data_IF_677040166724
#
_entry.id   IF_677040166724
#
_cell.length_a   1.000
_cell.length_b   1.000
_cell.length_c   1.000
_cell.angle_alpha   90.00
_cell.angle_beta   90.00
_cell.angle_gamma   90.00
#
_symmetry.space_group_name_H-M   'P 1'
#
loop_
_entity.id
_entity.type
_entity.pdbx_description
1 polymer ?
#
# COMPACT_ATOMS: atom_id res chain seq x y z
N UNK A 1 17.06 21.89 -4.00
CA UNK A 1 15.51 22.71 -4.45
C UNK A 1 14.23 22.50 -3.66
N UNK A 2 13.64 23.36 -3.55
CA UNK A 2 12.18 23.03 -2.65
C UNK A 2 11.28 22.25 -3.51
N UNK A 3 10.86 21.25 -2.82
CA UNK A 3 10.01 20.12 -3.27
C UNK A 3 8.97 21.17 -3.66
N UNK A 4 7.52 21.01 -4.81
CA UNK A 4 6.53 21.91 -4.64
C UNK A 4 5.97 20.76 -4.00
N UNK A 5 4.76 21.51 -3.13
CA UNK A 5 3.32 21.23 -2.75
C UNK A 5 3.04 20.22 -3.34
N UNK A 6 2.72 19.07 -3.06
CA UNK A 6 1.71 17.91 -3.82
C UNK A 6 0.18 18.37 -4.33
N UNK A 7 -0.57 19.20 -3.71
CA UNK A 7 -1.44 19.71 -4.34
C UNK A 7 -1.25 20.68 -5.60
N UNK A 8 0.19 20.92 -5.79
CA UNK A 8 0.83 22.08 -7.10
C UNK A 8 1.02 20.61 -7.81
N UNK A 9 1.21 19.56 -7.90
CA UNK A 9 1.13 18.14 -8.36
C UNK A 9 -0.01 17.15 -9.23
N UNK A 10 -1.10 17.46 -8.11
CA UNK A 10 -2.04 16.66 -8.51
C UNK A 10 -3.53 17.75 -7.56
N UNK A 11 -3.95 17.78 -8.36
CA UNK A 11 -5.75 18.12 -8.75
C UNK A 11 -6.54 17.17 -7.89
N UNK A 12 -6.67 16.85 -6.55
CA UNK A 12 -7.15 16.06 -5.97
C UNK A 12 -8.79 15.79 -6.41
N UNK A 13 -9.35 16.86 -7.15
CA UNK A 13 -10.77 16.15 -7.46
C UNK A 13 -10.48 15.38 -9.12
N UNK A 14 -9.10 15.46 -9.77
CA UNK A 14 -9.54 14.68 -10.98
C UNK A 14 -8.75 13.16 -10.64
N UNK A 15 -9.23 12.78 -11.90
CA UNK A 15 -8.58 10.94 -11.99
C UNK A 15 -6.69 11.47 -12.27
N UNK A 16 -6.07 10.75 -11.14
CA UNK A 16 -4.57 10.89 -12.19
C UNK A 16 -4.15 9.23 -11.71
N UNK A 17 -2.61 9.36 -12.44
CA UNK A 17 -1.71 8.06 -12.24
C UNK A 17 -0.80 8.53 -11.32
N UNK A 18 -0.42 8.06 -10.40
CA UNK A 18 1.27 8.49 -9.95
C UNK A 18 1.86 7.10 -9.43
N UNK A 19 3.53 7.38 -9.85
CA UNK A 19 4.37 5.86 -9.50
C UNK A 19 4.52 6.75 -7.70
N UNK A 20 4.48 6.09 -6.86
CA UNK A 20 4.65 6.55 -5.67
C UNK A 20 5.54 5.24 -4.81
N UNK A 21 6.69 6.05 -4.40
CA UNK A 21 7.58 4.88 -3.67
C UNK A 21 7.92 5.99 -2.63
N UNK A 22 8.54 4.66 -1.63
CA UNK A 22 8.93 5.01 -0.43
C UNK A 22 9.86 4.24 0.36
N UNK A 23 11.10 5.11 0.86
CA UNK A 23 12.31 4.37 1.65
C UNK A 23 12.39 3.83 2.87
N UNK A 24 12.86 2.74 3.46
CA UNK A 24 12.86 2.29 5.05
C UNK A 24 13.98 3.27 5.53
N UNK A 25 14.12 3.38 6.84
CA UNK A 25 15.64 3.61 7.37
C UNK A 25 16.48 3.11 7.13
N UNK A 26 17.82 3.16 7.32
CA UNK A 26 19.32 2.57 7.36
C UNK A 26 18.92 1.40 7.91
N UNK A 27 19.44 0.59 7.81
CA UNK A 27 19.32 -1.37 8.44
C UNK A 27 17.65 -1.49 8.77
N UNK A 28 17.07 -0.95 8.22
CA UNK A 28 15.41 -1.32 8.19
C UNK A 28 15.44 -2.38 7.01
N UNK A 29 14.38 -3.48 7.02
CA UNK A 29 14.26 -4.22 5.64
C UNK A 29 12.47 -4.50 6.09
N UNK A 30 12.22 -4.71 4.79
CA UNK A 30 10.95 -4.80 4.19
C UNK A 30 11.19 -6.42 3.86
N UNK A 31 12.13 -6.63 3.16
CA UNK A 31 12.60 -8.41 2.62
C UNK A 31 13.67 -8.35 2.89
N UNK A 32 13.84 -9.60 2.37
CA UNK A 32 15.14 -10.21 2.56
C UNK A 32 16.34 -10.54 3.63
N UNK A 33 17.12 -11.17 3.32
CA UNK A 33 18.15 -10.91 4.43
C UNK A 33 18.95 -9.70 4.56
N UNK A 34 19.25 -9.66 6.13
CA UNK A 34 19.63 -8.56 6.58
C UNK A 34 21.56 -9.08 6.65
N UNK A 35 22.36 -8.93 6.06
CA UNK A 35 23.68 -9.05 6.19
C UNK A 35 24.61 -8.92 7.31
N UNK A 36 24.01 -8.17 8.18
CA UNK A 36 24.58 -8.06 9.54
C UNK A 36 24.46 -8.64 10.38
N UNK A 37 22.37 -8.91 10.69
CA UNK A 37 22.24 -9.71 11.97
C UNK A 37 21.77 -11.00 11.30
N UNK A 38 22.08 -11.66 10.37
CA UNK A 38 21.07 -12.77 9.48
C UNK A 38 20.08 -12.59 9.42
N UNK A 39 19.24 -12.06 9.98
CA UNK A 39 17.93 -12.15 9.66
C UNK A 39 17.40 -12.50 8.29
N UNK A 40 16.37 -13.01 7.98
CA UNK A 40 15.51 -13.00 6.81
C UNK A 40 14.09 -12.42 7.11
N UNK A 41 13.28 -11.25 6.29
CA UNK A 41 12.53 -10.51 6.12
C UNK A 41 11.20 -10.53 5.52
N UNK A 42 11.27 -12.00 4.56
CA UNK A 42 10.53 -12.23 3.55
C UNK A 42 8.86 -12.34 4.02
N UNK A 43 9.69 -12.96 5.34
CA UNK A 43 7.59 -12.94 5.55
C UNK A 43 7.19 -11.75 5.70
N UNK A 44 7.78 -10.72 6.15
CA UNK A 44 6.60 -9.36 5.69
C UNK A 44 6.01 -9.21 4.51
N UNK A 45 6.17 -9.46 3.48
CA UNK A 45 5.73 -9.41 2.07
C UNK A 45 4.18 -9.77 2.51
N UNK A 46 3.93 -10.48 2.66
CA UNK A 46 2.51 -11.47 3.05
C UNK A 46 1.60 -10.18 3.63
N UNK A 47 2.50 -9.51 4.97
CA UNK A 47 0.84 -8.76 5.49
C UNK A 47 1.31 -7.50 4.75
N UNK A 48 2.23 -7.07 4.18
CA UNK A 48 2.49 -5.85 3.46
C UNK A 48 1.39 -5.96 2.03
N UNK A 49 1.44 -6.90 1.51
CA UNK A 49 0.60 -7.34 0.64
C UNK A 49 -1.10 -7.48 0.74
N UNK A 50 -1.39 -8.04 2.02
CA UNK A 50 -2.47 -7.72 2.64
C UNK A 50 -3.50 -6.55 2.66
N UNK A 51 -2.06 -5.91 3.43
CA UNK A 51 -2.48 -4.32 3.40
C UNK A 51 -2.67 -3.16 2.59
N UNK A 52 -2.23 -3.46 1.24
CA UNK A 52 -2.40 -3.31 0.14
C UNK A 52 -3.79 -3.94 -0.61
N UNK A 53 -4.06 -4.94 -0.85
CA UNK A 53 -4.94 -5.81 -0.60
C UNK A 53 -6.40 -4.85 -0.41
N UNK A 54 -5.98 -4.99 1.33
CA UNK A 54 -7.13 -4.16 2.07
C UNK A 54 -7.71 -2.68 1.69
N UNK A 55 -6.22 -1.67 1.23
CA UNK A 55 -6.53 -0.31 0.80
C UNK A 55 -7.11 -0.66 -0.39
N UNK A 56 -7.31 -1.57 -1.27
CA UNK A 56 -7.57 -1.40 -2.67
C UNK A 56 -8.79 -1.95 -2.65
N UNK A 57 -9.46 -2.69 -1.36
CA UNK A 57 -10.98 -2.87 -1.32
C UNK A 57 -11.83 -1.93 -0.79
N UNK A 58 -10.86 -1.15 -0.46
CA UNK A 58 -11.69 0.33 0.60
C UNK A 58 -11.34 1.46 0.72
N UNK A 59 -10.42 2.08 -0.12
CA UNK A 59 -9.95 3.47 -0.91
C UNK A 59 -10.46 3.76 -1.98
N UNK A 60 -10.92 4.78 -2.59
CA UNK A 60 -11.36 4.63 -3.86
C UNK A 60 -9.84 5.16 -4.89
N UNK A 61 -8.83 4.76 -4.81
CA UNK A 61 -7.87 4.56 -5.51
C UNK A 61 -7.41 2.71 -5.85
N UNK A 62 -7.26 2.96 -7.30
CA UNK A 62 -6.89 1.79 -7.85
C UNK A 62 -5.46 1.70 -7.86
N UNK A 63 -4.77 0.13 -6.80
CA UNK A 63 -3.49 -0.38 -6.82
C UNK A 63 -3.17 -0.94 -8.44
N UNK A 64 -3.02 -0.17 -9.40
CA UNK A 64 -2.15 -1.07 -10.95
C UNK A 64 -1.38 -1.60 -10.96
N UNK A 65 -0.38 -1.80 -10.05
CA UNK A 65 1.01 -2.62 -9.97
C UNK A 65 1.84 -2.25 -8.32
N UNK A 66 2.53 -2.98 -7.73
CA UNK A 66 3.94 -2.74 -6.90
C UNK A 66 4.96 -3.52 -6.88
N UNK A 67 5.65 -3.02 -6.55
CA UNK A 67 6.99 -3.84 -6.51
C UNK A 67 7.43 -3.58 -4.72
N UNK A 68 7.69 -4.65 -4.01
CA UNK A 68 8.78 -4.26 -2.77
C UNK A 68 9.67 -5.10 -2.88
N UNK A 69 10.56 -4.22 -2.08
CA UNK A 69 12.17 -4.53 -2.66
C UNK A 69 12.26 -4.85 -0.69
N UNK A 70 13.92 -5.00 -0.92
CA UNK A 70 14.85 -4.98 0.60
C UNK A 70 14.49 -3.95 1.43
N UNK A 71 14.74 -2.82 1.13
CA UNK A 71 14.67 -1.62 1.51
C UNK A 71 13.49 -0.63 1.18
N UNK A 72 12.77 -0.78 -0.02
CA UNK A 72 11.48 0.28 -0.42
C UNK A 72 10.80 -0.36 -1.14
N UNK A 73 9.27 -0.16 -1.03
CA UNK A 73 8.65 -0.33 -1.95
C UNK A 73 8.14 0.88 -3.48
N UNK A 74 7.64 0.09 -4.43
CA UNK A 74 6.97 1.32 -5.48
C UNK A 74 5.72 0.63 -5.74
N UNK A 75 4.57 1.54 -5.97
CA UNK A 75 3.38 1.47 -6.12
C UNK A 75 2.40 2.18 -7.30
N UNK A 76 2.28 2.09 -8.49
CA UNK A 76 1.08 2.57 -9.38
C UNK A 76 0.12 2.54 -8.55
N UNK A 77 -0.44 3.95 -8.34
CA UNK A 77 -1.91 4.00 -8.07
C UNK A 77 -2.58 5.26 -9.16
N UNK A 78 -3.78 4.77 -9.26
CA UNK A 78 -5.27 5.53 -9.54
C UNK A 78 -5.85 6.16 -8.68
N UNK A 79 -5.77 7.70 -8.90
CA UNK A 79 -7.03 8.55 -7.78
C UNK A 79 -8.18 8.44 -8.45
N UNK A 80 -9.36 7.85 -8.10
CA UNK A 80 -10.65 8.12 -8.65
C UNK A 80 -11.92 8.80 -7.57
N UNK A 81 -11.32 10.18 -7.63
CA UNK A 81 -12.26 10.86 -6.93
C UNK A 81 -13.78 10.98 -7.49
N UNK A 82 -14.02 10.62 -9.01
CA UNK A 82 -15.18 10.30 -10.07
C UNK A 82 -16.17 9.48 -9.41
N UNK A 83 -15.35 8.07 -8.53
CA UNK A 83 -16.16 6.94 -7.70
C UNK A 83 -16.23 7.40 -6.99
N UNK A 84 -15.07 8.00 -5.72
CA UNK A 84 -15.76 7.87 -4.76
C UNK A 84 -17.21 9.68 -4.37
N UNK A 85 -17.31 10.31 -5.47
CA UNK A 85 -18.28 10.79 -5.91
C UNK A 85 -19.80 10.59 -5.79
N UNK A 86 -19.79 8.99 -6.31
CA UNK A 86 -21.16 8.12 -6.31
C UNK A 86 -21.53 7.51 -5.09
N UNK A 87 -20.13 7.40 -4.04
CA UNK A 87 -20.71 6.96 -3.01
C UNK A 87 -21.97 7.41 -1.96
N UNK A 88 -22.64 6.63 -1.38
CA UNK A 88 -23.40 7.36 -0.31
C UNK A 88 -22.89 7.90 0.82
N UNK A 89 -22.85 8.49 1.53
CA UNK A 89 -22.75 8.90 2.99
C UNK A 89 -22.23 8.08 4.11
N UNK A 90 -22.84 7.55 3.90
CA UNK A 90 -22.91 5.50 4.69
C UNK A 90 -21.83 4.71 4.35
N UNK A 91 -21.93 4.50 2.83
CA UNK A 91 -20.75 4.10 2.00
C UNK A 91 -19.44 4.88 2.61
N UNK A 92 -19.13 6.25 2.17
CA UNK A 92 -17.72 6.82 2.73
C UNK A 92 -17.47 6.52 4.47
N UNK A 93 -18.46 6.73 5.20
CA UNK A 93 -18.40 5.64 6.84
C UNK A 93 -18.09 4.50 7.03
N UNK A 94 -18.79 3.66 6.01
CA UNK A 94 -18.15 2.74 6.50
C UNK A 94 -16.73 1.80 5.99
N UNK A 95 -16.35 2.36 4.54
CA UNK A 95 -15.15 2.67 4.09
C UNK A 95 -14.06 2.38 4.36
N UNK A 96 -14.15 3.82 5.26
CA UNK A 96 -13.46 4.69 6.28
C UNK A 96 -13.19 3.62 7.77
N UNK A 97 -14.40 3.47 8.08
CA UNK A 97 -14.44 2.19 9.26
C UNK A 97 -13.45 1.03 9.15
N UNK A 98 -13.25 0.45 8.23
CA UNK A 98 -12.85 -0.58 7.51
C UNK A 98 -10.88 -0.25 7.38
N UNK A 99 -10.83 0.95 7.02
CA UNK A 99 -9.55 1.43 6.86
C UNK A 99 -9.05 1.79 8.63
N UNK A 100 -9.82 2.42 8.96
CA UNK A 100 -9.45 2.80 10.33
C UNK A 100 -10.65 2.65 11.56
N UNK A 101 -10.22 1.72 12.08
CA UNK A 101 -11.52 0.84 12.68
C UNK A 101 -11.34 1.19 14.33
N UNK A 102 -12.31 1.51 14.66
CA UNK A 102 -12.03 1.57 16.22
C UNK A 102 -12.27 0.40 17.10
N UNK A 103 -12.74 -0.77 16.56
CA UNK A 103 -12.74 -1.97 17.00
C UNK A 103 -12.02 -3.44 15.88
N UNK A 104 -11.33 -3.81 16.62
CA UNK A 104 -10.47 -4.89 15.87
C UNK A 104 -10.96 -6.28 16.55
N UNK A 105 -10.91 -7.25 15.54
CA UNK A 105 -11.06 -9.23 15.67
C UNK A 105 -9.58 -9.43 16.33
N UNK A 106 -9.66 -10.50 16.97
CA UNK A 106 -8.42 -10.87 17.96
C UNK A 106 -7.02 -11.47 16.92
N UNK A 107 -7.54 -11.26 15.42
CA UNK A 107 -6.64 -11.38 14.56
C UNK A 107 -5.78 -10.31 13.43
N UNK A 108 -6.53 -8.82 14.71
CA UNK A 108 -6.57 -7.53 13.97
C UNK A 108 -6.78 -7.04 13.24
N UNK A 109 -8.00 -7.49 11.99
CA UNK A 109 -8.66 -7.31 11.09
C UNK A 109 -9.62 -6.42 11.81
N UNK A 110 -10.15 -5.50 11.10
CA UNK A 110 -11.71 -4.64 11.44
C UNK A 110 -12.62 -5.46 11.27
N UNK A 111 -13.35 -4.95 12.33
CA UNK A 111 -14.37 -5.27 12.54
C UNK A 111 -15.88 -5.28 11.85
N UNK A 112 -16.79 -5.54 11.48
CA UNK A 112 -17.91 -4.93 11.02
C UNK A 112 -18.57 -3.84 11.48
N UNK A 113 -18.58 -2.77 11.05
CA UNK A 113 -18.91 -1.38 11.63
C UNK A 113 -20.43 -1.67 11.69
N UNK A 114 -20.93 -1.18 13.53
CA UNK A 114 -22.23 -0.87 13.61
C UNK A 114 -22.82 0.32 12.82
N UNK A 115 -24.08 0.27 12.88
CA UNK A 115 -24.75 1.53 12.53
C UNK A 115 -24.41 2.62 13.36
N UNK A 116 -24.45 2.92 14.82
CA UNK A 116 -24.13 3.91 15.32
C UNK A 116 -23.26 4.74 14.90
N UNK A 117 -21.86 3.86 14.60
CA UNK A 117 -20.50 3.83 14.39
C UNK A 117 -20.27 4.59 12.80
N UNK A 118 -21.44 4.14 11.92
CA UNK A 118 -21.49 4.44 10.57
C UNK A 118 -22.29 5.81 11.07
N UNK A 119 -22.82 6.67 11.49
CA UNK A 119 -24.13 7.16 11.74
C UNK A 119 -23.32 8.49 12.13
N UNK A 120 -21.79 7.80 12.99
CA UNK A 120 -21.71 8.87 13.74
C UNK A 120 -20.49 9.91 13.09
N UNK A 121 -20.42 9.31 11.78
CA UNK A 121 -19.58 9.59 10.15
C UNK A 121 -20.21 10.33 9.31
N UNK A 122 -21.31 9.73 9.39
CA UNK A 122 -22.58 10.05 8.18
C UNK A 122 -23.33 10.84 8.11
N UNK A 123 -24.00 10.97 9.43
CA UNK A 123 -24.51 12.21 10.23
C UNK A 123 -23.37 13.66 10.47
N UNK A 124 -22.06 13.54 10.28
CA UNK A 124 -21.80 14.92 10.59
C UNK A 124 -20.60 15.14 9.09
N UNK A 125 -21.63 16.04 8.81
CA UNK A 125 -21.17 16.61 7.63
C UNK A 125 -19.87 17.41 7.13
N UNK A 126 -19.34 17.86 8.47
CA UNK A 126 -17.57 18.26 8.35
C UNK A 126 -16.64 16.66 8.38
N UNK A 127 -16.62 15.72 9.04
CA UNK A 127 -16.38 14.87 9.46
C UNK A 127 -16.66 13.91 7.90
N UNK A 128 -17.57 13.83 7.39
CA UNK A 128 -17.68 13.15 5.67
C UNK A 128 -16.76 13.78 5.02
N UNK A 129 -17.24 14.86 4.56
CA UNK A 129 -16.28 15.55 3.42
C UNK A 129 -14.54 15.35 3.47
N UNK A 130 -14.39 15.53 5.01
CA UNK A 130 -12.99 15.47 4.91
C UNK A 130 -12.79 14.09 4.74
N UNK A 131 -13.35 12.95 5.22
CA UNK A 131 -13.11 11.90 5.00
C UNK A 131 -13.30 11.25 3.39
N UNK A 132 -14.30 12.34 2.77
CA UNK A 132 -14.46 11.48 1.05
C UNK A 132 -13.43 12.12 0.48
N UNK A 133 -12.74 13.60 0.74
CA UNK A 133 -11.41 13.40 -0.07
C UNK A 133 -10.34 13.03 0.55
N UNK A 134 -10.67 12.21 1.60
CA UNK A 134 -9.12 11.16 1.90
C UNK A 134 -9.19 10.00 1.25
N UNK A 135 -10.76 9.48 1.07
CA UNK A 135 -10.53 7.98 0.19
C UNK A 135 -10.26 8.27 -1.11
N UNK A 136 -9.97 9.40 -1.60
CA UNK A 136 -9.34 9.18 -2.89
C UNK A 136 -7.74 9.69 -2.81
N UNK A 137 -7.09 10.17 -1.89
CA UNK A 137 -5.82 11.19 -1.73
C UNK A 137 -4.98 9.73 -1.32
N UNK A 138 -4.02 9.77 -2.54
CA UNK A 138 -2.33 9.15 -2.58
C UNK A 138 -1.62 9.57 -1.03
N UNK A 139 -1.82 10.63 -0.71
CA UNK A 139 -1.02 11.52 0.67
C UNK A 139 -1.47 10.40 1.81
N UNK A 140 -2.79 10.01 1.94
CA UNK A 140 -3.50 9.22 2.74
C UNK A 140 -3.55 7.84 2.56
N UNK A 141 -3.71 7.09 1.45
CA UNK A 141 -3.37 5.75 1.41
C UNK A 141 -1.57 5.65 1.79
N UNK A 142 -0.69 6.49 0.96
CA UNK A 142 0.74 5.92 1.76
C UNK A 142 0.54 6.49 2.94
N UNK A 143 -0.17 7.70 4.07
CA UNK A 143 0.38 7.55 5.28
C UNK A 143 0.09 6.58 5.99
N UNK A 144 -0.86 5.79 5.86
CA UNK A 144 -1.65 4.44 6.53
C UNK A 144 -0.91 3.12 6.23
N UNK A 145 -0.47 3.14 4.86
CA UNK A 145 0.11 2.18 4.53
C UNK A 145 1.69 2.26 5.13
N UNK A 146 2.43 3.48 5.53
CA UNK A 146 4.01 3.39 6.25
C UNK A 146 3.85 3.53 7.60
N UNK A 147 2.59 3.98 7.93
CA UNK A 147 2.59 3.84 9.91
C UNK A 147 2.31 2.45 9.90
N UNK A 148 1.02 1.82 9.47
CA UNK A 148 0.98 0.68 10.01
C UNK A 148 2.36 -0.73 9.03
N UNK A 149 3.14 -0.98 8.28
CA UNK A 149 4.01 -1.05 8.24
C UNK A 149 4.87 -0.53 9.31
N UNK A 150 5.94 0.62 9.61
CA UNK A 150 6.46 0.82 10.30
C UNK A 150 6.12 0.45 11.78
N UNK A 151 4.50 0.61 12.23
CA UNK A 151 4.39 0.08 13.91
C UNK A 151 4.41 -1.50 13.62
N UNK A 152 4.28 -2.37 12.65
CA UNK A 152 4.41 -3.94 12.75
C UNK A 152 6.10 -3.95 12.85
N UNK A 153 6.67 -3.35 12.04
CA UNK A 153 7.98 -4.07 11.73
C UNK A 153 8.76 -3.73 12.96
N UNK A 154 8.77 -2.39 13.37
CA UNK A 154 9.07 -2.01 14.74
C UNK A 154 8.92 -3.13 15.71
N UNK A 155 7.31 -3.20 16.06
CA UNK A 155 6.66 -4.34 17.09
C UNK A 155 7.81 -5.57 17.10
N UNK A 156 7.92 -6.01 15.28
CA UNK A 156 8.77 -7.66 15.45
C UNK A 156 9.81 -7.25 15.61
N UNK A 157 10.21 -6.00 15.45
CA UNK A 157 11.93 -6.19 15.61
C UNK A 157 12.48 -5.77 16.85
N UNK A 158 11.60 -5.53 17.77
CA UNK A 158 11.81 -4.70 19.33
C UNK A 158 12.27 -3.19 19.39
N UNK A 159 12.28 -2.57 18.23
CA UNK A 159 12.56 -1.26 18.09
C UNK A 159 11.74 -0.63 18.55
N UNK A 160 12.20 0.67 18.54
CA UNK A 160 11.72 2.20 18.64
C UNK A 160 12.00 2.96 17.63
N UNK A 161 11.28 4.20 17.73
CA UNK A 161 11.96 5.53 16.64
C UNK A 161 11.24 5.02 14.75
N UNK A 162 12.23 5.37 14.23
CA UNK A 162 11.66 5.66 12.70
C UNK A 162 12.01 5.03 12.00
N UNK A 163 11.10 3.84 11.77
CA UNK A 163 11.30 2.80 10.40
C UNK A 163 11.17 3.47 8.73
N UNK A 164 10.59 4.47 8.45
CA UNK A 164 10.47 5.20 7.00
C UNK A 164 11.46 6.33 7.24
N UNK A 165 11.86 5.95 6.40
CA UNK A 165 13.29 7.40 6.03
C UNK A 165 12.30 8.68 5.71
N UNK A 166 11.54 8.95 4.76
CA UNK A 166 11.57 10.20 4.74
C UNK A 166 9.55 9.93 4.24
N UNK A 167 9.23 10.96 3.97
CA UNK A 167 7.84 11.29 2.86
C UNK A 167 7.91 10.59 1.78
N UNK A 168 6.69 9.79 1.25
CA UNK A 168 7.27 9.19 0.00
C UNK A 168 7.04 10.68 -1.13
N UNK A 169 7.85 9.39 -2.07
CA UNK A 169 8.25 10.42 -3.21
C UNK A 169 7.17 10.42 -4.81
N UNK A 170 6.56 10.62 -5.46
CA UNK A 170 5.95 10.97 -6.27
C UNK A 170 6.64 11.03 -7.47
N UNK A 171 6.35 10.40 -8.61
CA UNK A 171 6.88 10.83 -10.33
C UNK A 171 5.30 10.66 -10.56
N UNK A 172 5.34 11.88 -11.75
CA UNK A 172 4.19 12.28 -12.61
C UNK A 172 4.80 11.50 -13.86
N UNK A 173 3.30 10.52 -14.01
CA UNK A 173 4.03 10.16 -15.75
C UNK A 173 2.60 10.89 -16.36
N UNK A 174 2.90 12.62 -16.85
CA UNK A 174 2.04 12.90 -17.36
C UNK A 174 1.40 13.09 -18.92
N UNK A 175 1.77 11.70 -19.46
CA UNK A 175 1.25 10.94 -20.54
C UNK A 175 2.21 9.71 -20.33
N UNK A 176 1.29 8.19 -20.59
CA UNK A 176 1.87 6.68 -21.17
C UNK A 176 2.93 6.49 -20.69
N UNK A 177 3.71 5.90 -19.77
CA UNK A 177 3.96 4.78 -19.53
C UNK A 177 3.79 3.33 -18.37
N UNK A 178 3.34 2.89 -19.49
CA UNK A 178 2.86 1.07 -18.75
C UNK A 178 4.02 0.31 -19.18
N UNK A 179 5.27 0.74 -19.71
CA UNK A 179 6.47 -0.14 -19.96
C UNK A 179 7.20 -0.61 -19.37
N UNK A 180 6.93 -0.28 -18.25
CA UNK A 180 8.16 -0.75 -17.22
C UNK A 180 8.01 -1.72 -16.10
N UNK A 181 6.47 -2.20 -15.77
CA UNK A 181 6.36 -2.65 -14.55
C UNK A 181 5.41 -4.56 -15.47
N UNK A 182 5.81 -5.25 -16.14
CA UNK A 182 5.91 -6.80 -16.41
C UNK A 182 7.11 -7.26 -16.22
N UNK A 183 7.80 -6.93 -15.15
CA UNK A 183 8.68 -8.31 -15.12
C UNK A 183 8.84 -8.63 -13.49
N UNK A 184 7.77 -9.29 -13.63
CA UNK A 184 7.60 -10.05 -12.12
C UNK A 184 6.68 -11.27 -11.94
N UNK A 185 6.57 -12.28 -13.03
CA UNK A 185 6.01 -13.90 -12.95
C UNK A 185 6.09 -14.74 -14.48
N UNK A 186 6.95 -15.52 -14.21
CA UNK A 186 7.00 -16.70 -14.20
C UNK A 186 8.45 -17.54 -13.55
N UNK A 187 8.74 -18.24 -12.75
CA UNK A 187 9.48 -19.25 -12.62
C UNK A 187 9.43 -20.77 -13.81
N UNK A 188 10.35 -20.48 -14.18
CA UNK A 188 10.52 -21.67 -15.48
C UNK A 188 10.49 -22.56 -14.58
N UNK A 189 9.66 -23.60 -14.41
CA UNK A 189 9.57 -24.92 -13.49
C UNK A 189 10.98 -25.63 -14.53
N UNK A 190 12.35 -25.67 -14.26
CA UNK A 190 13.31 -26.90 -14.48
C UNK A 190 12.79 -28.03 -13.54
N UNK A 191 12.54 -28.49 -14.67
CA UNK A 191 12.94 -30.34 -14.76
C UNK A 191 13.90 -30.93 -15.68
N UNK A 192 14.79 -31.23 -14.72
CA UNK A 192 15.80 -31.63 -15.09
C UNK A 192 15.24 -33.43 -15.72
N UNK A 193 16.02 -33.19 -17.17
CA UNK A 193 15.74 -34.84 -17.72
C UNK A 193 16.91 -35.59 -17.77
N UNK A 194 17.66 -35.71 -17.01
CA UNK A 194 19.20 -36.34 -17.64
C UNK A 194 18.79 -37.97 -17.66
N UNK A 195 18.90 -38.06 -19.05
CA UNK A 195 18.36 -39.55 -19.39
C UNK A 195 19.88 -40.00 -20.62
N UNK A 196 20.82 -40.58 -19.83
CA UNK A 196 21.96 -41.26 -20.54
C UNK A 196 21.39 -41.89 -21.36
N UNK A 197 22.15 -42.02 -22.69
CA UNK A 197 22.71 -43.60 -23.63
C UNK A 197 23.43 -42.79 -24.52
N UNK A 198 24.94 -43.74 -24.62
CA UNK A 198 24.72 -44.99 -24.99
C UNK A 198 25.77 -45.89 -24.46
N UNK A 199 25.99 -47.04 -24.67
CA UNK A 199 26.75 -48.10 -24.43
C UNK A 199 25.76 -49.27 -24.77
N UNK A 200 26.46 -50.45 -26.34
CA UNK A 200 26.85 -51.45 -26.48
C UNK A 200 25.73 -52.66 -26.68
N UNK A 201 25.55 -52.90 -27.89
CA UNK A 201 25.65 -53.73 -28.29
C UNK A 201 25.30 -53.65 -30.33
#
# INVERSE_FOLDING_TARGET
MSRMARCEVFDPEEVAIAHVYTRVCRRCFLLGDDPVSGKNFDHRKVWIEEYLQQFAAYFGIDLVGFAILSNHFHLILRSRPDVVATWTDEEVARRWLMLCPHRRQADGSPMTPTQPEIQSIAGCPIKREVIRKRLSSFSWWMRLLCQRVAMRANREDEQTGRFIQDRYHDAFSGRSLVAGLCCLRRPESNSGGDGRNPRGQ
#
